data_IF_105344419372
#
_entry.id   IF_105344419372
#
_cell.length_a   1.000
_cell.length_b   1.000
_cell.length_c   1.000
_cell.angle_alpha   90.00
_cell.angle_beta   90.00
_cell.angle_gamma   90.00
#
_symmetry.space_group_name_H-M   'P 1'
#
loop_
_entity.id
_entity.type
_entity.pdbx_description
1 polymer ?
2 non-polymer ?
3 non-polymer ?
4 water ?
#
# COMPACT_ATOMS: atom_id res chain seq x y z
N UNK A 1 -18.81 -11.74 -38.68
CA UNK A 1 -17.65 -10.88 -38.45
C UNK A 1 -16.47 -11.71 -37.94
N UNK A 2 -15.23 -11.19 -38.13
CA UNK A 2 -14.02 -11.88 -37.67
C UNK A 2 -13.88 -11.75 -36.16
N UNK A 3 -13.73 -12.91 -35.49
CA UNK A 3 -13.58 -12.98 -34.05
C UNK A 3 -12.46 -12.05 -33.59
N UNK A 4 -12.74 -11.21 -32.60
CA UNK A 4 -11.79 -10.27 -32.05
C UNK A 4 -10.63 -10.99 -31.39
N UNK A 5 -9.47 -10.35 -31.38
CA UNK A 5 -8.31 -10.90 -30.73
C UNK A 5 -8.43 -10.67 -29.22
N UNK A 6 -7.77 -11.48 -28.42
CA UNK A 6 -7.69 -11.16 -26.98
C UNK A 6 -7.03 -9.77 -26.82
N UNK A 7 -7.34 -9.06 -25.73
CA UNK A 7 -6.81 -7.68 -25.59
C UNK A 7 -5.34 -7.63 -25.20
N UNK A 8 -4.75 -8.78 -24.76
CA UNK A 8 -3.38 -8.74 -24.30
C UNK A 8 -2.65 -10.03 -24.56
N UNK A 9 -1.37 -9.91 -24.92
CA UNK A 9 -0.41 -11.00 -25.20
C UNK A 9 0.63 -11.01 -24.10
N UNK A 10 0.66 -12.06 -23.31
CA UNK A 10 1.67 -12.19 -22.28
C UNK A 10 3.09 -12.17 -22.90
N UNK A 11 4.00 -11.28 -22.42
CA UNK A 11 5.35 -11.21 -23.01
C UNK A 11 6.20 -12.44 -22.62
N UNK A 12 7.30 -12.69 -23.34
CA UNK A 12 8.10 -13.89 -23.05
C UNK A 12 8.68 -13.96 -21.64
N UNK A 13 8.87 -12.79 -21.00
CA UNK A 13 9.45 -12.72 -19.67
C UNK A 13 8.40 -12.97 -18.57
N UNK A 14 7.12 -13.11 -18.93
CA UNK A 14 6.07 -13.32 -17.94
C UNK A 14 6.02 -14.73 -17.39
N UNK A 15 5.53 -14.86 -16.16
CA UNK A 15 5.38 -16.15 -15.51
C UNK A 15 4.60 -16.05 -14.22
N UNK A 16 4.19 -17.20 -13.66
CA UNK A 16 3.34 -17.13 -12.46
C UNK A 16 4.07 -16.67 -11.21
N UNK A 17 3.35 -15.95 -10.35
CA UNK A 17 3.88 -15.53 -9.05
C UNK A 17 3.87 -16.77 -8.12
N UNK A 18 5.01 -17.09 -7.50
CA UNK A 18 5.17 -18.24 -6.59
C UNK A 18 5.12 -17.77 -5.13
N UNK A 19 5.57 -16.53 -4.84
CA UNK A 19 5.53 -15.99 -3.48
C UNK A 19 4.10 -15.46 -3.13
N UNK A 20 3.74 -15.45 -1.82
CA UNK A 20 2.38 -15.04 -1.42
C UNK A 20 2.10 -13.52 -1.40
N UNK A 21 2.18 -12.93 -2.58
CA UNK A 21 1.78 -11.55 -2.83
C UNK A 21 0.28 -11.50 -2.99
N UNK A 22 -0.32 -10.32 -2.73
CA UNK A 22 -1.77 -10.15 -2.86
C UNK A 22 -2.13 -8.73 -3.23
N UNK A 23 -3.40 -8.53 -3.59
CA UNK A 23 -3.94 -7.22 -3.89
C UNK A 23 -5.00 -6.94 -2.86
N UNK A 24 -4.83 -5.87 -2.06
CA UNK A 24 -5.88 -5.51 -1.10
C UNK A 24 -6.70 -4.37 -1.68
N UNK A 25 -8.01 -4.46 -1.61
CA UNK A 25 -8.89 -3.42 -2.10
C UNK A 25 -9.28 -2.45 -1.01
N UNK A 26 -9.24 -1.16 -1.34
CA UNK A 26 -9.74 -0.11 -0.48
C UNK A 26 -10.84 0.60 -1.21
N UNK A 27 -11.87 1.02 -0.50
CA UNK A 27 -12.92 1.82 -1.14
C UNK A 27 -13.29 2.93 -0.17
N UNK A 28 -12.97 4.17 -0.54
CA UNK A 28 -13.27 5.39 0.21
C UNK A 28 -12.94 5.37 1.69
N UNK A 29 -11.70 4.99 2.00
CA UNK A 29 -11.22 4.94 3.38
C UNK A 29 -11.53 3.64 4.09
N UNK A 30 -12.16 2.68 3.41
CA UNK A 30 -12.55 1.40 4.00
C UNK A 30 -11.76 0.26 3.37
N UNK A 31 -11.15 -0.60 4.19
CA UNK A 31 -10.45 -1.78 3.70
C UNK A 31 -11.51 -2.85 3.37
N UNK A 32 -11.51 -3.34 2.12
CA UNK A 32 -12.44 -4.40 1.72
C UNK A 32 -11.67 -5.74 1.72
N UNK A 33 -11.71 -6.49 0.62
CA UNK A 33 -11.07 -7.79 0.57
C UNK A 33 -9.66 -7.84 0.02
N UNK A 34 -9.11 -9.06 0.03
CA UNK A 34 -7.79 -9.35 -0.47
C UNK A 34 -7.89 -10.47 -1.51
N UNK A 35 -7.17 -10.31 -2.61
CA UNK A 35 -7.08 -11.30 -3.70
C UNK A 35 -5.65 -11.83 -3.75
N UNK A 36 -5.45 -13.16 -3.65
CA UNK A 36 -4.10 -13.71 -3.74
C UNK A 36 -3.57 -13.59 -5.16
N UNK A 37 -2.26 -13.33 -5.32
CA UNK A 37 -1.62 -13.29 -6.63
C UNK A 37 -0.79 -14.57 -6.84
N UNK A 38 -0.78 -15.49 -5.87
CA UNK A 38 -0.02 -16.73 -5.99
C UNK A 38 -0.60 -17.54 -7.16
N UNK A 39 0.26 -17.92 -8.08
CA UNK A 39 -0.14 -18.72 -9.23
C UNK A 39 -0.62 -17.87 -10.39
N UNK A 40 -0.74 -16.53 -10.21
CA UNK A 40 -1.16 -15.58 -11.24
C UNK A 40 0.02 -15.18 -12.12
N UNK A 41 -0.09 -15.28 -13.47
CA UNK A 41 0.93 -14.75 -14.37
C UNK A 41 0.58 -13.27 -14.65
N UNK A 42 -0.70 -12.99 -14.91
CA UNK A 42 -1.12 -11.61 -15.07
C UNK A 42 -2.59 -11.48 -14.68
N UNK A 43 -2.97 -10.28 -14.29
CA UNK A 43 -4.32 -10.00 -13.89
C UNK A 43 -4.87 -8.90 -14.79
N UNK A 44 -5.95 -9.24 -15.54
CA UNK A 44 -6.60 -8.30 -16.46
C UNK A 44 -7.75 -7.60 -15.76
N UNK A 45 -7.70 -6.25 -15.71
CA UNK A 45 -8.74 -5.41 -15.12
C UNK A 45 -9.55 -4.73 -16.20
N UNK A 46 -10.86 -4.62 -15.98
CA UNK A 46 -11.71 -3.88 -16.90
C UNK A 46 -13.16 -4.01 -16.52
N UNK A 47 -14.03 -3.38 -17.32
CA UNK A 47 -15.46 -3.41 -17.10
C UNK A 47 -16.11 -4.69 -17.68
N UNK A 48 -15.49 -5.31 -18.71
CA UNK A 48 -16.06 -6.54 -19.28
C UNK A 48 -16.03 -7.66 -18.26
N UNK A 49 -17.09 -8.50 -18.25
CA UNK A 49 -17.22 -9.63 -17.32
C UNK A 49 -16.07 -10.64 -17.47
N UNK A 50 -15.51 -10.71 -18.67
CA UNK A 50 -14.39 -11.59 -19.02
C UNK A 50 -13.09 -11.21 -18.35
N UNK A 51 -12.99 -10.02 -17.74
CA UNK A 51 -11.75 -9.64 -17.05
C UNK A 51 -11.54 -10.44 -15.78
N UNK A 52 -10.26 -10.55 -15.36
CA UNK A 52 -9.97 -11.25 -14.10
C UNK A 52 -10.57 -10.51 -12.89
N UNK A 53 -10.55 -9.15 -12.96
CA UNK A 53 -11.14 -8.26 -11.96
C UNK A 53 -12.06 -7.38 -12.75
N UNK A 54 -13.37 -7.52 -12.45
CA UNK A 54 -14.43 -6.83 -13.18
C UNK A 54 -14.86 -5.60 -12.39
N UNK A 55 -14.55 -4.40 -12.94
CA UNK A 55 -14.89 -3.13 -12.31
C UNK A 55 -16.22 -2.65 -12.86
N UNK A 56 -17.03 -2.00 -12.03
CA UNK A 56 -18.36 -1.61 -12.48
C UNK A 56 -18.43 -0.19 -12.98
N UNK A 57 -17.54 0.70 -12.49
CA UNK A 57 -17.67 2.12 -12.82
C UNK A 57 -17.66 2.35 -14.34
N UNK A 58 -18.65 3.14 -14.90
CA UNK A 58 -18.69 3.31 -16.38
C UNK A 58 -17.45 3.99 -16.94
N UNK A 59 -16.66 4.75 -16.11
CA UNK A 59 -15.45 5.38 -16.66
C UNK A 59 -14.34 4.37 -16.94
N UNK A 60 -14.44 3.12 -16.41
CA UNK A 60 -13.40 2.12 -16.60
C UNK A 60 -13.53 1.55 -18.02
N UNK A 61 -12.41 1.37 -18.70
CA UNK A 61 -12.49 0.79 -20.04
C UNK A 61 -12.89 -0.68 -19.99
N UNK A 62 -13.55 -1.14 -21.09
CA UNK A 62 -13.99 -2.54 -21.19
C UNK A 62 -12.81 -3.50 -20.90
N UNK A 63 -11.65 -3.19 -21.49
CA UNK A 63 -10.35 -3.84 -21.18
C UNK A 63 -9.45 -2.70 -20.80
N UNK A 64 -9.10 -2.60 -19.51
CA UNK A 64 -8.46 -1.39 -19.03
C UNK A 64 -6.95 -1.50 -18.82
N UNK A 65 -6.49 -2.46 -18.00
CA UNK A 65 -5.07 -2.58 -17.74
C UNK A 65 -4.77 -3.97 -17.30
N UNK A 66 -3.48 -4.29 -17.33
CA UNK A 66 -2.99 -5.58 -16.85
C UNK A 66 -1.91 -5.38 -15.80
N UNK A 67 -1.94 -6.20 -14.73
CA UNK A 67 -0.83 -6.30 -13.78
C UNK A 67 -0.08 -7.58 -14.15
N UNK A 68 1.13 -7.45 -14.73
CA UNK A 68 1.91 -8.55 -15.24
C UNK A 68 3.05 -8.91 -14.27
N UNK A 69 3.16 -10.20 -13.97
CA UNK A 69 4.26 -10.69 -13.15
C UNK A 69 5.40 -11.19 -14.04
N UNK A 70 6.63 -10.82 -13.68
CA UNK A 70 7.82 -11.29 -14.37
C UNK A 70 8.17 -12.66 -13.81
N UNK A 71 8.50 -13.65 -14.68
CA UNK A 71 8.85 -15.01 -14.25
C UNK A 71 9.91 -14.97 -13.18
N UNK A 72 9.68 -15.77 -12.14
CA UNK A 72 10.61 -15.81 -11.04
C UNK A 72 11.85 -16.52 -11.50
N UNK A 73 12.99 -16.04 -11.05
CA UNK A 73 14.27 -16.70 -11.25
C UNK A 73 14.28 -17.97 -10.41
N UNK A 74 15.31 -18.80 -10.51
CA UNK A 74 15.30 -20.07 -9.77
C UNK A 74 15.35 -19.93 -8.24
N UNK A 75 15.79 -18.76 -7.72
CA UNK A 75 15.92 -18.40 -6.30
C UNK A 75 16.61 -19.50 -5.46
N UNK A 82 13.01 -6.37 -5.64
CA UNK A 82 12.16 -7.43 -5.10
C UNK A 82 11.33 -8.16 -6.14
N UNK A 83 10.00 -8.28 -5.94
CA UNK A 83 9.18 -8.99 -6.93
C UNK A 83 9.00 -8.16 -8.19
N UNK A 84 8.79 -8.82 -9.30
CA UNK A 84 8.63 -8.12 -10.54
C UNK A 84 7.17 -8.06 -10.95
N UNK A 85 6.45 -7.01 -10.51
CA UNK A 85 5.10 -6.75 -11.03
C UNK A 85 5.14 -5.48 -11.80
N UNK A 86 4.44 -5.48 -12.96
CA UNK A 86 4.42 -4.33 -13.86
C UNK A 86 3.02 -4.06 -14.31
N UNK A 87 2.67 -2.79 -14.33
CA UNK A 87 1.36 -2.34 -14.76
C UNK A 87 1.44 -1.97 -16.22
N UNK A 88 0.41 -2.32 -16.98
CA UNK A 88 0.40 -2.06 -18.43
C UNK A 88 -1.02 -1.56 -18.78
N UNK A 89 -1.15 -0.30 -19.11
CA UNK A 89 -2.44 0.29 -19.46
C UNK A 89 -2.76 -0.05 -20.94
N UNK A 90 -3.97 -0.55 -21.20
CA UNK A 90 -4.36 -0.98 -22.56
C UNK A 90 -4.97 0.17 -23.36
N UNK A 91 -4.35 1.34 -23.31
CA UNK A 91 -4.90 2.51 -24.01
C UNK A 91 -6.26 2.91 -23.46
N UNK A 92 -6.38 2.91 -22.10
CA UNK A 92 -7.64 3.23 -21.46
C UNK A 92 -8.09 4.64 -21.78
N UNK A 93 -9.41 4.83 -21.81
CA UNK A 93 -10.01 6.11 -22.09
C UNK A 93 -9.72 7.11 -20.96
N UNK A 94 -9.84 6.67 -19.70
CA UNK A 94 -9.74 7.57 -18.57
C UNK A 94 -8.55 7.35 -17.64
N UNK A 95 -7.59 6.54 -18.10
CA UNK A 95 -6.31 6.40 -17.45
C UNK A 95 -6.15 5.35 -16.38
N UNK A 96 -4.87 5.02 -16.11
CA UNK A 96 -4.45 4.12 -15.05
C UNK A 96 -3.46 4.88 -14.20
N UNK A 97 -3.67 4.84 -12.88
CA UNK A 97 -2.90 5.64 -11.93
C UNK A 97 -2.10 4.76 -11.01
N UNK A 98 -0.80 5.05 -10.90
CA UNK A 98 0.13 4.32 -10.03
C UNK A 98 0.58 5.35 -8.99
N UNK A 99 0.10 5.21 -7.73
CA UNK A 99 0.15 6.23 -6.68
C UNK A 99 -0.54 7.51 -7.31
N UNK A 100 0.10 8.70 -7.39
CA UNK A 100 -0.65 9.83 -8.00
C UNK A 100 -0.49 9.95 -9.52
N UNK A 101 0.44 9.20 -10.13
CA UNK A 101 0.79 9.40 -11.53
C UNK A 101 -0.04 8.61 -12.55
N UNK A 102 -0.53 9.29 -13.59
CA UNK A 102 -1.22 8.65 -14.70
C UNK A 102 -0.14 8.04 -15.59
N UNK A 103 -0.11 6.72 -15.71
CA UNK A 103 0.96 6.11 -16.47
C UNK A 103 0.72 6.22 -17.99
N UNK A 104 1.82 6.17 -18.77
CA UNK A 104 1.67 6.20 -20.23
C UNK A 104 1.00 4.92 -20.70
N UNK A 105 0.20 4.95 -21.76
CA UNK A 105 -0.40 3.72 -22.25
C UNK A 105 0.63 2.76 -22.82
N UNK A 106 0.30 1.46 -22.72
CA UNK A 106 1.06 0.39 -23.38
C UNK A 106 2.56 0.45 -23.06
N UNK A 107 2.87 0.72 -21.79
CA UNK A 107 4.23 0.82 -21.27
C UNK A 107 4.30 0.07 -19.92
N UNK A 108 5.21 -0.91 -19.79
CA UNK A 108 5.31 -1.58 -18.52
C UNK A 108 5.94 -0.69 -17.46
N UNK A 109 5.18 -0.47 -16.37
CA UNK A 109 5.60 0.38 -15.24
C UNK A 109 5.69 -0.46 -14.01
N UNK A 110 6.88 -0.47 -13.39
CA UNK A 110 7.09 -1.27 -12.18
C UNK A 110 6.19 -0.84 -11.04
N UNK A 111 5.54 -1.83 -10.41
CA UNK A 111 4.70 -1.63 -9.25
C UNK A 111 5.47 -2.12 -8.06
N UNK A 112 6.02 -1.19 -7.25
CA UNK A 112 6.74 -1.66 -6.08
C UNK A 112 5.72 -2.08 -5.02
N UNK A 113 6.11 -2.96 -4.10
CA UNK A 113 5.20 -3.44 -3.06
C UNK A 113 4.72 -2.26 -2.22
N UNK A 114 3.42 -2.27 -1.93
CA UNK A 114 2.77 -1.23 -1.17
C UNK A 114 2.22 -0.13 -2.04
N UNK A 115 2.59 -0.09 -3.34
CA UNK A 115 2.09 0.98 -4.21
C UNK A 115 0.61 0.73 -4.59
N UNK A 116 -0.09 1.86 -4.82
CA UNK A 116 -1.55 1.92 -5.04
C UNK A 116 -1.89 2.12 -6.49
N UNK A 117 -2.88 1.36 -6.97
CA UNK A 117 -3.32 1.42 -8.34
C UNK A 117 -4.81 1.78 -8.38
N UNK A 118 -5.16 2.69 -9.27
CA UNK A 118 -6.54 3.13 -9.50
C UNK A 118 -6.81 3.10 -10.99
N UNK A 119 -8.04 2.69 -11.39
CA UNK A 119 -8.40 2.66 -12.81
C UNK A 119 -9.50 3.67 -13.11
N UNK A 120 -9.23 4.61 -14.01
CA UNK A 120 -10.22 5.63 -14.39
C UNK A 120 -10.78 6.35 -13.19
N UNK A 121 -12.10 6.46 -13.16
CA UNK A 121 -12.84 7.09 -12.08
C UNK A 121 -13.37 6.11 -11.05
N UNK A 122 -12.99 4.79 -11.14
CA UNK A 122 -13.38 3.80 -10.14
C UNK A 122 -12.94 4.28 -8.73
N UNK A 123 -13.77 4.04 -7.71
CA UNK A 123 -13.46 4.44 -6.33
C UNK A 123 -12.53 3.40 -5.67
N UNK A 124 -12.39 2.21 -6.28
CA UNK A 124 -11.54 1.19 -5.69
C UNK A 124 -10.07 1.52 -5.88
N UNK A 125 -9.31 1.28 -4.84
CA UNK A 125 -7.85 1.39 -4.87
C UNK A 125 -7.35 0.00 -4.64
N UNK A 126 -6.30 -0.42 -5.34
CA UNK A 126 -5.70 -1.75 -5.18
C UNK A 126 -4.31 -1.60 -4.68
N UNK A 127 -4.00 -2.26 -3.57
CA UNK A 127 -2.66 -2.17 -2.97
C UNK A 127 -1.92 -3.47 -3.16
N UNK A 128 -0.72 -3.41 -3.75
CA UNK A 128 0.10 -4.61 -3.89
C UNK A 128 0.73 -4.90 -2.52
N UNK A 129 0.51 -6.10 -1.97
CA UNK A 129 1.02 -6.41 -0.65
C UNK A 129 1.90 -7.62 -0.62
N UNK A 130 2.80 -7.65 0.36
CA UNK A 130 3.65 -8.80 0.61
C UNK A 130 3.28 -9.30 2.03
N UNK B 1 3.65 24.87 27.24
CA UNK B 1 3.96 24.98 25.82
C UNK B 1 4.58 23.67 25.30
N UNK B 2 5.91 23.51 25.39
CA UNK B 2 6.59 22.29 24.95
C UNK B 2 6.24 21.12 25.86
N UNK B 3 6.08 19.92 25.31
CA UNK B 3 5.64 18.75 26.05
C UNK B 3 6.77 17.87 26.59
N UNK B 4 6.41 16.94 27.49
CA UNK B 4 7.37 15.99 28.02
C UNK B 4 7.88 15.06 26.92
N UNK B 5 8.98 14.37 27.18
CA UNK B 5 9.52 13.43 26.20
C UNK B 5 8.58 12.23 26.00
N UNK B 6 8.52 11.65 24.80
CA UNK B 6 7.63 10.49 24.61
C UNK B 6 8.03 9.28 25.46
N UNK B 7 7.04 8.44 25.85
CA UNK B 7 7.34 7.26 26.70
C UNK B 7 7.76 6.08 25.80
N UNK B 8 8.92 6.22 25.15
CA UNK B 8 9.39 5.15 24.24
C UNK B 8 10.85 4.97 24.41
N UNK B 9 11.29 3.70 24.49
CA UNK B 9 12.68 3.27 24.61
C UNK B 9 13.01 2.49 23.35
N UNK B 10 13.89 3.01 22.49
CA UNK B 10 14.26 2.23 21.28
C UNK B 10 14.86 0.87 21.70
N UNK B 11 14.31 -0.26 21.22
CA UNK B 11 14.83 -1.58 21.65
C UNK B 11 16.20 -1.88 21.06
N UNK B 12 16.94 -2.85 21.65
CA UNK B 12 18.29 -3.14 21.15
C UNK B 12 18.37 -3.60 19.70
N UNK B 13 17.28 -4.25 19.20
CA UNK B 13 17.21 -4.75 17.84
C UNK B 13 16.92 -3.66 16.80
N UNK B 14 16.61 -2.43 17.26
CA UNK B 14 16.31 -1.33 16.34
C UNK B 14 17.51 -0.76 15.62
N UNK B 15 17.25 -0.21 14.44
CA UNK B 15 18.31 0.41 13.65
C UNK B 15 17.74 1.15 12.46
N UNK B 16 18.54 2.03 11.83
CA UNK B 16 18.00 2.85 10.73
C UNK B 16 17.66 2.08 9.45
N UNK B 17 16.57 2.54 8.78
CA UNK B 17 16.18 1.97 7.50
C UNK B 17 17.12 2.54 6.43
N UNK B 18 17.83 1.68 5.67
CA UNK B 18 18.76 2.14 4.63
C UNK B 18 18.12 2.06 3.24
N UNK B 19 17.22 1.09 3.02
CA UNK B 19 16.49 0.92 1.76
C UNK B 19 15.38 2.01 1.63
N UNK B 20 14.94 2.35 0.39
CA UNK B 20 13.99 3.46 0.21
C UNK B 20 12.51 3.16 0.55
N UNK B 21 12.26 2.85 1.82
CA UNK B 21 10.89 2.63 2.31
C UNK B 21 10.22 3.95 2.60
N UNK B 22 8.87 3.97 2.51
CA UNK B 22 8.13 5.20 2.74
C UNK B 22 6.73 4.89 3.28
N UNK B 23 6.03 5.92 3.74
CA UNK B 23 4.64 5.81 4.17
C UNK B 23 3.80 6.61 3.20
N UNK B 24 2.82 5.99 2.56
CA UNK B 24 1.87 6.73 1.71
C UNK B 24 0.64 7.02 2.58
N UNK B 25 0.16 8.28 2.56
CA UNK B 25 -0.98 8.69 3.34
C UNK B 25 -2.22 8.81 2.45
N UNK B 26 -3.34 8.25 2.88
CA UNK B 26 -4.62 8.31 2.17
C UNK B 26 -5.69 8.90 3.06
N UNK B 27 -6.67 9.60 2.47
CA UNK B 27 -7.85 10.07 3.21
C UNK B 27 -9.06 10.04 2.29
N UNK B 28 -10.08 9.29 2.68
CA UNK B 28 -11.36 9.18 1.99
C UNK B 28 -11.28 8.74 0.53
N UNK B 29 -10.39 7.79 0.27
CA UNK B 29 -10.16 7.26 -1.07
C UNK B 29 -9.24 8.13 -1.90
N UNK B 30 -8.64 9.18 -1.30
CA UNK B 30 -7.74 10.09 -2.01
C UNK B 30 -6.32 9.95 -1.49
N UNK B 31 -5.36 9.83 -2.41
CA UNK B 31 -3.96 9.77 -2.03
C UNK B 31 -3.49 11.18 -1.65
N UNK B 32 -2.89 11.35 -0.45
CA UNK B 32 -2.44 12.68 -0.02
C UNK B 32 -0.98 12.93 -0.35
N UNK B 33 -0.11 12.02 0.03
CA UNK B 33 1.32 12.19 -0.20
C UNK B 33 2.13 11.08 0.41
N UNK B 34 3.43 11.19 0.26
CA UNK B 34 4.37 10.17 0.72
C UNK B 34 5.37 10.81 1.69
N UNK B 35 5.76 10.03 2.71
CA UNK B 35 6.75 10.40 3.73
C UNK B 35 7.87 9.37 3.64
N UNK B 36 9.08 9.78 3.29
CA UNK B 36 10.22 8.87 3.22
C UNK B 36 10.60 8.39 4.65
N UNK B 37 10.95 7.09 4.79
CA UNK B 37 11.42 6.50 6.06
C UNK B 37 12.96 6.35 6.01
N UNK B 38 13.61 6.95 5.00
CA UNK B 38 15.07 6.91 4.85
C UNK B 38 15.73 7.61 6.02
N UNK B 39 16.83 7.03 6.49
CA UNK B 39 17.63 7.57 7.58
C UNK B 39 16.96 7.69 8.93
N UNK B 40 15.94 6.85 9.21
CA UNK B 40 15.31 6.88 10.53
C UNK B 40 15.10 5.45 11.04
N UNK B 41 15.30 5.32 12.33
CA UNK B 41 15.15 4.05 13.06
C UNK B 41 13.71 3.84 13.45
N UNK B 42 12.98 4.93 13.79
CA UNK B 42 11.58 4.79 14.17
C UNK B 42 10.85 6.08 13.85
N UNK B 43 9.55 5.94 13.55
CA UNK B 43 8.67 7.03 13.19
C UNK B 43 7.63 7.16 14.27
N UNK B 44 7.57 8.33 14.91
CA UNK B 44 6.64 8.60 16.00
C UNK B 44 5.39 9.31 15.46
N UNK B 45 4.22 8.75 15.77
CA UNK B 45 2.91 9.28 15.41
C UNK B 45 2.18 9.83 16.60
N UNK B 46 1.48 10.95 16.40
CA UNK B 46 0.71 11.49 17.50
C UNK B 46 0.24 12.89 17.21
N UNK B 47 -0.44 13.50 18.17
CA UNK B 47 -1.01 14.81 18.01
C UNK B 47 0.00 15.93 18.37
N UNK B 48 0.99 15.62 19.25
CA UNK B 48 1.98 16.64 19.60
C UNK B 48 2.90 16.97 18.42
N UNK B 49 3.28 18.27 18.30
CA UNK B 49 4.09 18.80 17.20
C UNK B 49 5.45 18.10 17.05
N UNK B 50 6.00 17.56 18.13
CA UNK B 50 7.27 16.84 18.13
C UNK B 50 7.24 15.51 17.39
N UNK B 51 6.03 15.01 17.06
CA UNK B 51 5.94 13.73 16.35
C UNK B 51 6.43 13.87 14.92
N UNK B 52 6.92 12.76 14.35
CA UNK B 52 7.34 12.74 12.95
C UNK B 52 6.11 12.90 12.05
N UNK B 53 5.01 12.21 12.42
CA UNK B 53 3.72 12.33 11.72
C UNK B 53 2.78 12.90 12.74
N UNK B 54 2.35 14.14 12.52
CA UNK B 54 1.50 14.87 13.42
C UNK B 54 0.05 14.83 12.90
N UNK B 55 -0.81 14.16 13.65
CA UNK B 55 -2.22 14.04 13.28
C UNK B 55 -3.00 15.05 14.08
N UNK B 56 -4.01 15.66 13.48
CA UNK B 56 -4.78 16.66 14.20
C UNK B 56 -6.04 16.12 14.87
N UNK B 57 -6.54 14.93 14.43
CA UNK B 57 -7.79 14.35 14.95
C UNK B 57 -7.73 14.30 16.50
N UNK B 58 -8.73 14.87 17.24
CA UNK B 58 -8.65 14.87 18.70
C UNK B 58 -8.60 13.48 19.34
N UNK B 59 -9.03 12.43 18.61
CA UNK B 59 -9.01 11.06 19.14
C UNK B 59 -7.62 10.43 19.09
N UNK B 60 -6.67 11.09 18.42
CA UNK B 60 -5.29 10.60 18.34
C UNK B 60 -4.54 11.08 19.59
N UNK B 61 -3.85 10.15 20.28
CA UNK B 61 -3.14 10.53 21.48
C UNK B 61 -2.00 11.51 21.19
N UNK B 62 -1.64 12.25 22.25
CA UNK B 62 -0.52 13.19 22.22
C UNK B 62 0.74 12.51 21.65
N UNK B 63 1.10 11.34 22.20
CA UNK B 63 2.11 10.43 21.66
C UNK B 63 1.34 9.13 21.49
N UNK B 64 1.14 8.69 20.24
CA UNK B 64 0.21 7.61 20.01
C UNK B 64 0.87 6.27 19.71
N UNK B 65 1.78 6.23 18.73
CA UNK B 65 2.39 4.97 18.35
C UNK B 65 3.72 5.22 17.68
N UNK B 66 4.50 4.15 17.54
CA UNK B 66 5.75 4.19 16.84
C UNK B 66 5.80 3.07 15.79
N UNK B 67 6.40 3.37 14.64
CA UNK B 67 6.75 2.36 13.63
C UNK B 67 8.25 2.20 13.75
N UNK B 68 8.67 1.04 14.30
CA UNK B 68 10.06 0.74 14.58
C UNK B 68 10.69 -0.18 13.54
N UNK B 69 11.83 0.25 13.01
CA UNK B 69 12.56 -0.58 12.06
C UNK B 69 13.58 -1.44 12.78
N UNK B 70 13.69 -2.71 12.34
CA UNK B 70 14.66 -3.65 12.85
C UNK B 70 15.98 -3.45 12.11
N UNK B 71 17.11 -3.36 12.84
CA UNK B 71 18.44 -3.21 12.25
C UNK B 71 18.65 -4.24 11.16
N UNK B 72 19.23 -3.77 10.06
CA UNK B 72 19.53 -4.63 8.94
C UNK B 72 20.71 -5.58 9.33
N UNK B 73 20.58 -6.84 8.95
CA UNK B 73 21.60 -7.86 9.21
C UNK B 73 22.78 -7.68 8.28
N UNK B 74 23.72 -8.64 8.29
CA UNK B 74 24.92 -8.49 7.45
C UNK B 74 24.65 -8.49 5.96
N UNK B 75 23.59 -9.17 5.52
N UNK B 82 12.55 -9.88 3.67
CA UNK B 82 11.53 -8.90 3.99
C UNK B 82 12.02 -7.87 5.00
N UNK B 83 11.68 -6.57 4.84
CA UNK B 83 12.11 -5.57 5.82
C UNK B 83 11.40 -5.78 7.16
N UNK B 84 12.07 -5.41 8.21
CA UNK B 84 11.46 -5.56 9.52
C UNK B 84 10.92 -4.26 10.05
N UNK B 85 9.61 -3.98 9.86
CA UNK B 85 8.94 -2.81 10.47
C UNK B 85 7.88 -3.30 11.41
N UNK B 86 7.86 -2.73 12.62
CA UNK B 86 6.91 -3.18 13.65
C UNK B 86 6.22 -1.99 14.23
N UNK B 87 4.88 -2.13 14.39
CA UNK B 87 4.04 -1.09 14.97
C UNK B 87 3.96 -1.32 16.48
N UNK B 88 4.04 -0.21 17.26
CA UNK B 88 4.02 -0.32 18.72
C UNK B 88 3.15 0.80 19.22
N UNK B 89 1.99 0.45 19.77
CA UNK B 89 1.05 1.42 20.33
C UNK B 89 1.56 1.87 21.71
N UNK B 90 1.62 3.17 21.96
CA UNK B 90 2.14 3.70 23.24
C UNK B 90 0.98 3.79 24.30
N UNK B 91 0.17 2.77 24.40
CA UNK B 91 -0.94 2.81 25.35
C UNK B 91 -1.99 3.85 25.01
N UNK B 92 -2.30 4.00 23.69
CA UNK B 92 -3.22 5.05 23.25
C UNK B 92 -4.59 4.83 23.84
N UNK B 93 -5.27 5.93 24.11
CA UNK B 93 -6.60 5.77 24.67
C UNK B 93 -7.58 5.15 23.64
N UNK B 94 -7.48 5.59 22.36
CA UNK B 94 -8.49 5.20 21.37
C UNK B 94 -8.03 4.20 20.28
N UNK B 95 -6.83 3.63 20.48
CA UNK B 95 -6.32 2.49 19.73
C UNK B 95 -5.54 2.75 18.47
N UNK B 96 -4.76 1.72 18.12
CA UNK B 96 -4.01 1.67 16.89
C UNK B 96 -4.50 0.46 16.12
N UNK B 97 -4.74 0.61 14.81
CA UNK B 97 -5.36 -0.42 13.98
C UNK B 97 -4.40 -0.85 12.89
N UNK B 98 -4.21 -2.15 12.76
CA UNK B 98 -3.37 -2.73 11.73
C UNK B 98 -4.25 -3.72 11.03
N UNK B 99 -4.39 -3.60 9.70
CA UNK B 99 -5.30 -4.52 8.98
C UNK B 99 -6.70 -4.28 9.56
N UNK B 100 -7.46 -5.30 9.92
CA UNK B 100 -8.77 -4.97 10.53
C UNK B 100 -8.77 -5.28 12.02
N UNK B 101 -7.68 -4.93 12.73
CA UNK B 101 -7.58 -5.29 14.12
C UNK B 101 -7.00 -4.16 14.96
N UNK B 102 -7.60 -3.93 16.14
CA UNK B 102 -7.03 -2.99 17.11
C UNK B 102 -5.89 -3.77 17.81
N UNK B 103 -4.66 -3.28 17.72
CA UNK B 103 -3.55 -4.05 18.28
C UNK B 103 -3.43 -3.87 19.81
N UNK B 104 -2.84 -4.86 20.49
CA UNK B 104 -2.66 -4.72 21.94
C UNK B 104 -1.69 -3.58 22.23
N UNK B 105 -1.83 -2.87 23.35
CA UNK B 105 -0.87 -1.79 23.66
C UNK B 105 0.53 -2.32 23.94
N UNK B 106 1.57 -1.49 23.62
CA UNK B 106 2.96 -1.76 23.99
C UNK B 106 3.40 -3.19 23.61
N UNK B 107 3.00 -3.61 22.39
CA UNK B 107 3.32 -4.91 21.81
C UNK B 107 3.75 -4.70 20.37
N UNK B 108 4.96 -5.15 20.00
CA UNK B 108 5.41 -4.99 18.60
C UNK B 108 4.63 -5.92 17.65
N UNK B 109 4.05 -5.33 16.62
CA UNK B 109 3.23 -6.02 15.63
C UNK B 109 3.84 -5.81 14.24
N UNK B 110 4.23 -6.88 13.57
CA UNK B 110 4.84 -6.75 12.25
C UNK B 110 3.91 -6.08 11.24
N UNK B 111 4.43 -5.08 10.53
CA UNK B 111 3.72 -4.40 9.47
C UNK B 111 4.34 -4.86 8.17
N UNK B 112 3.69 -5.76 7.44
CA UNK B 112 4.24 -6.20 6.17
C UNK B 112 4.04 -5.08 5.17
N UNK B 113 4.91 -5.01 4.17
CA UNK B 113 4.85 -3.95 3.16
C UNK B 113 3.47 -4.01 2.45
N UNK B 114 2.87 -2.84 2.30
CA UNK B 114 1.54 -2.69 1.70
C UNK B 114 0.40 -2.82 2.68
N UNK B 115 0.68 -3.10 3.96
CA UNK B 115 -0.39 -3.21 4.95
C UNK B 115 -0.73 -1.83 5.52
N UNK B 116 -1.99 -1.70 5.97
CA UNK B 116 -2.63 -0.43 6.32
C UNK B 116 -2.72 -0.23 7.84
N UNK B 117 -2.32 0.97 8.25
CA UNK B 117 -2.35 1.42 9.64
C UNK B 117 -3.29 2.62 9.78
N UNK B 118 -4.04 2.65 10.90
CA UNK B 118 -4.97 3.74 11.20
C UNK B 118 -4.89 4.04 12.70
N UNK B 119 -5.11 5.30 13.10
CA UNK B 119 -4.99 5.66 14.51
C UNK B 119 -6.28 6.25 15.04
N UNK B 120 -6.72 5.77 16.21
CA UNK B 120 -7.91 6.31 16.87
C UNK B 120 -9.13 6.35 15.97
N UNK B 121 -9.81 7.49 15.97
CA UNK B 121 -10.98 7.70 15.12
C UNK B 121 -10.66 8.42 13.82
N UNK B 122 -9.37 8.63 13.53
CA UNK B 122 -8.90 9.31 12.32
C UNK B 122 -9.27 8.49 11.07
N UNK B 123 -9.57 9.17 9.96
CA UNK B 123 -9.92 8.45 8.72
C UNK B 123 -8.66 8.33 7.85
N UNK B 124 -7.52 8.90 8.31
CA UNK B 124 -6.27 8.83 7.56
C UNK B 124 -5.72 7.42 7.60
N UNK B 125 -5.27 6.93 6.45
CA UNK B 125 -4.69 5.58 6.35
C UNK B 125 -3.24 5.72 5.96
N UNK B 126 -2.38 4.91 6.56
CA UNK B 126 -0.95 4.92 6.23
C UNK B 126 -0.56 3.59 5.68
N UNK B 127 0.10 3.60 4.53
CA UNK B 127 0.53 2.36 3.88
C UNK B 127 2.05 2.33 3.84
N UNK B 128 2.65 1.27 4.36
CA UNK B 128 4.08 1.05 4.26
C UNK B 128 4.40 0.63 2.81
N UNK B 129 5.31 1.36 2.14
CA UNK B 129 5.63 1.04 0.75
C UNK B 129 7.12 0.81 0.56
N UNK B 130 7.46 -0.01 -0.42
CA UNK B 130 8.83 -0.22 -0.82
C UNK B 130 9.04 0.54 -2.16
X LIG C 1 -13.73 1.68 -23.70
X LIG C 1 -13.96 3.01 -23.21
X LIG C 1 -14.53 0.71 -23.03
X LIG C 1 -13.94 1.57 -25.14
X LIG C 1 -12.25 1.45 -23.46
X LIG D 1 -14.37 -10.41 -9.44
X LIG D 1 -13.13 -11.23 -9.53
X LIG D 1 -14.37 -9.34 -10.44
X LIG D 1 -15.59 -11.27 -9.64
X LIG D 1 -14.41 -9.75 -8.15
X LIG E 1 -15.77 -0.06 -9.30
X LIG E 1 -15.34 0.29 -10.63
X LIG E 1 -16.75 0.91 -8.82
X LIG E 1 -16.41 -1.38 -9.33
X LIG E 1 -14.60 -0.12 -8.42
X LIG F 1 -9.87 11.97 -18.10
X LIG F 1 -9.04 12.19 -16.92
X LIG F 1 -11.27 11.87 -17.69
X LIG F 1 -9.69 13.08 -19.02
X LIG F 1 -9.48 10.76 -18.81
X LIG G 1 0.86 -6.99 -24.78
X LIG G 1 -0.26 -7.42 -25.57
X LIG G 1 2.02 -6.53 -25.62
X LIG G 1 2.31 -7.51 -26.63
X LIG G 1 3.21 -6.38 -24.70
X LIG G 1 4.39 -6.13 -25.44
X LIG H 1 7.23 -14.16 -6.74
X LIG H 1 6.99 -15.16 -7.72
X LIG H 1 8.69 -13.80 -6.70
X LIG H 1 9.03 -13.30 -5.40
X LIG H 1 8.95 -12.71 -7.72
X LIG H 1 10.34 -12.40 -7.79
X LIG I 1 -2.78 -15.56 -22.18
X LIG I 1 -2.97 -16.71 -21.40
X LIG I 1 -1.66 -15.74 -23.17
X LIG I 1 -0.51 -16.31 -22.53
X LIG I 1 -1.32 -14.34 -23.64
X LIG I 1 -0.28 -14.35 -24.61
X LIG J 1 -13.28 -6.15 -2.48
X LIG J 1 -13.18 -7.36 -1.77
X LIG J 1 -14.46 -6.20 -3.42
X LIG J 1 -14.19 -7.16 -4.45
X LIG J 1 -14.70 -4.84 -4.02
X LIG J 1 -16.06 -4.68 -4.40
X LIG K 1 -8.85 12.84 9.98
X LIG K 1 -8.40 13.21 8.64
X LIG K 1 -9.46 14.00 10.61
X LIG K 1 -9.87 11.85 9.89
X LIG K 1 -7.73 12.38 10.77
X LIG L 1 2.89 18.44 28.64
X LIG L 1 2.26 18.33 29.93
X LIG L 1 3.70 19.65 28.63
X LIG L 1 3.70 17.21 28.41
X LIG L 1 1.89 18.59 27.58
X LIG M 1 15.52 -3.68 5.80
X LIG M 1 15.71 -5.05 6.10
X LIG M 1 16.71 -3.12 5.05
X LIG M 1 16.53 -3.30 3.64
X LIG M 1 16.95 -1.66 5.36
X LIG M 1 15.82 -0.86 5.02
#
# INVERSE_FOLDING_TARGET
SMARAPPYQEPPWGGPATAPYSLETLKGGTILGTRSLKGTSYCLFGRLSGCDVCLEHPSVSRYHAVLQHRASGPDGECDSNGPGFYLYDLGSTHGTFLNKTRIPPRTYCRVHVGHVVRFGGSTRLFILQG
SMARAPPYQEPPWGGPATAPYSLETLKGGTILGTRSLKGTSYCLFGRLSGCDVCLEHPSVSRYHAVLQHRASGPDGECDSNGPGFYLYDLGSTHGTFLNKTRIPPRTYCRVHVGHVVRFGGSTRLFILQG
SO4 S O1 O2 O3 O4
SO4 S O1 O2 O3 O4
SO4 S O1 O2 O3 O4
SO4 S O1 O2 O3 O4
GOL C1 O1 C2 O2 C3 O3
GOL C1 O1 C2 O2 C3 O3
GOL C1 O1 C2 O2 C3 O3
GOL C1 O1 C2 O2 C3 O3
SO4 S O1 O2 O3 O4
SO4 S O1 O2 O3 O4
GOL C1 O1 C2 O2 C3 O3
#
